data_IF_151382261319
#
_entry.id   IF_151382261319
#
_cell.length_a   1.000
_cell.length_b   1.000
_cell.length_c   1.000
_cell.angle_alpha   90.00
_cell.angle_beta   90.00
_cell.angle_gamma   90.00
#
_symmetry.space_group_name_H-M   'P 1'
#
loop_
_entity.id
_entity.type
_entity.pdbx_description
1 polymer ?
#
# COMPACT_ATOMS: atom_id res chain seq x y z
N UNK A 1 -55.96 19.11 -21.37
CA UNK A 1 -55.29 18.60 -19.87
C UNK A 1 -54.37 16.86 -20.51
N UNK A 2 -53.08 17.17 -20.23
CA UNK A 2 -52.29 16.34 -21.03
C UNK A 2 -51.59 14.82 -20.73
N UNK A 3 -51.85 14.42 -21.64
CA UNK A 3 -50.99 13.13 -22.09
C UNK A 3 -51.46 11.71 -20.78
N UNK A 4 -51.12 10.49 -21.04
CA UNK A 4 -50.78 9.26 -21.73
C UNK A 4 -51.62 8.18 -20.93
N UNK A 5 -52.16 7.22 -21.75
CA UNK A 5 -51.87 7.19 -23.03
C UNK A 5 -50.78 5.72 -23.22
N UNK A 6 -51.63 4.24 -23.07
CA UNK A 6 -50.93 3.36 -23.66
C UNK A 6 -50.67 1.65 -22.91
N UNK A 7 -50.84 0.83 -22.75
CA UNK A 7 -51.26 -0.03 -23.81
C UNK A 7 -50.73 -1.39 -23.74
N UNK A 8 -52.27 -2.16 -23.95
CA UNK A 8 -51.81 -3.75 -24.22
C UNK A 8 -51.31 -4.91 -23.44
N UNK A 9 -52.22 -5.59 -22.55
CA UNK A 9 -51.93 -6.97 -22.52
C UNK A 9 -51.78 -7.95 -23.90
N UNK A 10 -50.55 -8.65 -23.95
CA UNK A 10 -51.01 -9.95 -24.50
C UNK A 10 -50.67 -10.78 -23.60
N UNK A 11 -51.09 -11.78 -23.21
CA UNK A 11 -50.94 -12.97 -22.72
C UNK A 11 -50.07 -14.08 -23.62
N UNK A 12 -49.13 -14.51 -23.26
CA UNK A 12 -48.54 -15.61 -23.99
C UNK A 12 -48.46 -16.75 -22.93
N UNK A 13 -49.79 -17.96 -22.84
CA UNK A 13 -49.76 -18.89 -22.62
C UNK A 13 -48.18 -20.59 -22.83
N UNK A 14 -47.88 -20.53 -22.23
CA UNK A 14 -46.87 -21.72 -22.16
C UNK A 14 -47.50 -23.15 -21.81
N UNK A 15 -47.84 -23.95 -22.64
CA UNK A 15 -48.50 -25.18 -21.59
C UNK A 15 -47.09 -26.13 -22.40
N UNK A 16 -47.27 -26.56 -20.21
CA UNK A 16 -45.72 -27.91 -20.67
C UNK A 16 -46.63 -28.89 -19.97
N UNK A 17 -46.88 -30.03 -20.48
CA UNK A 17 -47.72 -31.20 -20.20
C UNK A 17 -46.24 -32.27 -19.69
N UNK A 18 -46.19 -32.63 -18.47
CA UNK A 18 -45.41 -33.81 -18.96
C UNK A 18 -45.85 -34.54 -16.79
N UNK A 19 -46.32 -35.45 -16.71
CA UNK A 19 -45.70 -37.05 -15.45
C UNK A 19 -46.17 -36.19 -14.48
N UNK A 20 -47.50 -37.20 -14.17
CA UNK A 20 -48.18 -37.30 -13.09
C UNK A 20 -47.20 -37.26 -11.55
N UNK A 21 -47.52 -36.64 -10.55
CA UNK A 21 -47.83 -36.51 -9.48
C UNK A 21 -48.05 -35.59 -8.56
N UNK A 22 -49.07 -35.34 -7.91
CA UNK A 22 -49.63 -34.02 -6.58
C UNK A 22 -48.96 -34.16 -5.41
N UNK A 23 -47.79 -33.24 -5.27
CA UNK A 23 -47.45 -32.63 -3.89
C UNK A 23 -47.97 -31.73 -3.46
N UNK A 24 -48.76 -30.94 -2.17
CA UNK A 24 -49.11 -29.46 -2.55
C UNK A 24 -47.74 -28.85 -1.92
N UNK A 25 -47.21 -27.57 -2.78
CA UNK A 25 -46.61 -26.39 -2.33
C UNK A 25 -47.06 -25.48 -1.87
N UNK A 26 -47.23 -25.68 -0.67
CA UNK A 26 -47.13 -24.43 0.80
C UNK A 26 -46.75 -23.23 0.54
N UNK A 27 -47.45 -22.49 -0.06
CA UNK A 27 -47.52 -21.06 -0.42
C UNK A 27 -46.86 -20.07 0.70
N UNK A 28 -45.82 -19.71 0.93
CA UNK A 28 -44.70 -18.83 1.97
C UNK A 28 -44.75 -17.29 0.80
N UNK A 29 -45.75 -16.46 0.72
CA UNK A 29 -45.47 -15.18 0.10
C UNK A 29 -45.10 -14.59 1.13
N UNK A 30 -43.66 -14.43 1.05
CA UNK A 30 -42.90 -13.41 1.86
C UNK A 30 -42.69 -12.05 1.12
N UNK A 31 -43.25 -11.35 1.05
CA UNK A 31 -43.57 -10.10 0.67
C UNK A 31 -42.43 -9.24 1.27
N UNK A 32 -41.26 -8.95 0.64
CA UNK A 32 -40.12 -8.13 1.00
C UNK A 32 -39.78 -7.80 -0.16
N UNK A 33 -39.77 -6.50 -0.43
CA UNK A 33 -39.17 -5.71 -1.37
C UNK A 33 -38.14 -4.62 -1.06
N UNK A 34 -37.06 -5.28 -1.76
CA UNK A 34 -35.62 -4.76 -1.76
C UNK A 34 -35.55 -4.51 -3.36
N UNK A 35 -35.53 -3.45 -3.64
CA UNK A 35 -35.11 -3.20 -4.87
C UNK A 35 -33.25 -3.02 -5.12
N UNK A 36 -33.37 -4.43 -4.89
CA UNK A 36 -31.41 -4.87 -5.05
C UNK A 36 -31.61 -5.69 -6.69
N UNK A 37 -30.88 -5.21 -8.05
CA UNK A 37 -30.45 -5.61 -8.99
C UNK A 37 -29.50 -7.04 -8.63
N UNK A 38 -30.17 -8.05 -9.04
CA UNK A 38 -29.25 -9.64 -8.26
C UNK A 38 -28.51 -9.97 -9.60
N UNK A 39 -27.34 -9.48 -10.10
CA UNK A 39 -26.25 -9.34 -10.61
C UNK A 39 -26.24 -10.98 -10.01
N UNK A 40 -26.37 -11.76 -10.81
CA UNK A 40 -25.96 -13.31 -10.75
C UNK A 40 -24.33 -13.37 -11.52
N UNK A 41 -22.99 -12.73 -10.58
CA UNK A 41 -21.92 -12.98 -11.57
C UNK A 41 -21.80 -14.70 -10.82
N UNK A 42 -20.88 -15.12 -11.88
CA UNK A 42 -20.91 -16.79 -11.74
C UNK A 42 -19.74 -16.79 -10.40
N UNK A 43 -19.79 -17.06 -9.27
CA UNK A 43 -18.63 -16.99 -8.35
C UNK A 43 -17.08 -17.84 -8.44
N UNK A 44 -16.38 -17.47 -9.02
CA UNK A 44 -15.15 -17.71 -9.50
C UNK A 44 -14.40 -18.30 -8.04
N UNK A 45 -13.89 -19.85 -7.86
CA UNK A 45 -13.74 -20.49 -6.93
C UNK A 45 -12.57 -20.29 -5.82
N UNK A 46 -11.60 -18.97 -6.65
CA UNK A 46 -10.89 -17.77 -5.20
C UNK A 46 -11.39 -16.93 -5.03
N UNK A 47 -12.62 -16.01 -5.11
CA UNK A 47 -13.84 -15.14 -5.01
C UNK A 47 -12.87 -13.36 -5.42
N UNK A 48 -12.09 -13.63 -5.98
CA UNK A 48 -11.29 -12.23 -6.42
C UNK A 48 -12.21 -11.60 -7.76
N UNK A 49 -12.76 -10.61 -7.56
CA UNK A 49 -13.66 -9.96 -8.50
C UNK A 49 -12.33 -9.58 -9.75
N UNK A 50 -12.38 -9.64 -10.66
CA UNK A 50 -10.97 -9.51 -12.04
C UNK A 50 -11.05 -7.71 -11.64
N UNK A 51 -10.45 -7.07 -11.44
CA UNK A 51 -10.32 -5.79 -11.30
C UNK A 51 -9.04 -5.97 -13.07
N UNK A 52 -9.89 -5.66 -13.91
CA UNK A 52 -9.33 -5.88 -15.03
C UNK A 52 -8.35 -4.38 -14.79
N UNK A 53 -7.01 -4.22 -14.73
CA UNK A 53 -6.24 -3.23 -14.59
C UNK A 53 -6.33 -1.88 -15.70
N UNK A 54 -7.10 -0.84 -15.57
CA UNK A 54 -7.38 0.43 -16.12
C UNK A 54 -5.41 0.57 -17.27
N UNK A 55 -5.52 0.27 -18.45
CA UNK A 55 -4.58 0.98 -19.40
C UNK A 55 -3.28 1.62 -18.10
N UNK A 56 -2.01 0.36 -19.15
CA UNK A 56 -0.93 0.63 -18.54
C UNK A 56 0.33 1.56 -19.38
N UNK A 57 -0.34 2.58 -19.80
CA UNK A 57 -0.38 4.05 -20.58
C UNK A 57 0.27 4.68 -19.57
N UNK A 58 0.27 5.11 -18.18
CA UNK A 58 0.46 6.14 -17.75
C UNK A 58 2.08 5.60 -16.59
N UNK A 59 3.06 6.39 -16.91
CA UNK A 59 4.64 6.07 -16.23
C UNK A 59 4.36 6.11 -14.75
N UNK A 60 4.77 4.85 -13.83
CA UNK A 60 4.74 4.52 -12.66
C UNK A 60 5.34 5.89 -11.67
N UNK A 61 4.21 6.98 -11.62
CA UNK A 61 4.14 7.95 -10.55
C UNK A 61 3.04 7.17 -9.23
N UNK A 62 3.81 6.59 -8.25
CA UNK A 62 3.17 5.72 -7.18
C UNK A 62 2.51 7.26 -5.99
N UNK A 63 1.80 7.16 -6.25
CA UNK A 63 0.89 7.93 -4.98
C UNK A 63 0.36 7.33 -3.89
N UNK A 64 0.97 7.61 -3.18
CA UNK A 64 0.06 6.55 -1.46
C UNK A 64 -0.67 6.53 -1.42
N UNK A 65 -1.88 5.56 -2.09
CA UNK A 65 -3.29 5.86 -1.02
C UNK A 65 -3.62 5.69 -0.08
N UNK A 66 -4.56 6.27 0.22
CA UNK A 66 -5.20 6.27 1.48
C UNK A 66 -5.76 5.17 2.02
N UNK A 67 -4.81 4.85 3.57
CA UNK A 67 -5.36 3.23 4.30
C UNK A 67 -6.54 3.42 4.29
N UNK A 68 -7.20 2.29 4.19
CA UNK A 68 -8.70 2.49 4.92
C UNK A 68 -8.34 1.87 6.35
N UNK A 69 -9.46 2.75 7.33
CA UNK A 69 -9.03 2.67 8.36
C UNK A 69 -10.10 1.33 9.05
N UNK A 70 -10.58 0.35 8.26
CA UNK A 70 -11.39 -0.17 8.88
C UNK A 70 -10.29 -1.58 8.88
N UNK A 71 -10.27 -2.21 10.03
CA UNK A 71 -8.78 -3.53 10.15
C UNK A 71 -9.72 -4.85 9.46
N UNK A 72 -10.75 -4.87 9.21
CA UNK A 72 -11.20 -6.54 8.50
C UNK A 72 -11.59 -6.12 7.15
N UNK A 73 -10.88 -4.99 6.55
CA UNK A 73 -10.75 -4.93 5.39
C UNK A 73 -9.80 -5.91 4.42
N UNK A 74 -10.71 -6.98 3.69
CA UNK A 74 -9.41 -7.68 2.94
C UNK A 74 -8.41 -6.91 2.44
N UNK A 75 -6.96 -7.23 2.52
CA UNK A 75 -5.93 -6.78 2.30
C UNK A 75 -5.49 -7.11 0.69
N UNK A 76 -5.39 -6.04 -0.30
CA UNK A 76 -4.97 -6.40 -1.66
C UNK A 76 -3.97 -6.73 -1.49
N UNK A 77 -3.83 -7.65 -3.04
CA UNK A 77 -2.62 -8.42 -2.89
C UNK A 77 -1.53 -7.68 -2.91
N UNK A 78 -1.10 -6.92 -3.74
CA UNK A 78 -0.63 -6.04 -3.94
C UNK A 78 -0.08 -5.00 -2.80
N UNK A 79 -0.70 -4.90 -1.80
CA UNK A 79 -0.14 -4.75 -0.23
C UNK A 79 0.19 -5.73 0.71
N UNK A 80 0.05 -7.14 0.30
CA UNK A 80 0.81 -8.05 0.90
C UNK A 80 2.03 -8.31 -0.29
N UNK A 81 2.57 -8.05 -0.95
CA UNK A 81 3.17 -8.17 -1.74
C UNK A 81 4.03 -7.10 -1.76
N UNK A 82 4.05 -5.98 -1.59
CA UNK A 82 4.84 -4.95 -1.28
C UNK A 82 6.32 -5.23 -0.34
N UNK A 83 5.82 -5.74 0.97
CA UNK A 83 7.15 -5.86 1.70
C UNK A 83 8.19 -6.96 1.02
N UNK A 84 7.73 -7.72 -0.10
CA UNK A 84 9.02 -8.72 -0.60
C UNK A 84 9.31 -8.13 -1.90
N UNK A 85 8.66 -7.46 -2.33
CA UNK A 85 9.63 -6.76 -4.07
C UNK A 85 10.42 -5.37 -3.52
N UNK A 86 9.59 -4.55 -2.35
CA UNK A 86 10.75 -3.40 -1.31
C UNK A 86 10.95 -4.02 -0.40
N UNK A 87 11.56 -4.76 0.49
CA UNK A 87 12.15 -5.30 1.38
C UNK A 87 12.63 -4.27 2.53
N UNK A 88 14.05 -3.47 2.08
CA UNK A 88 14.40 -2.88 2.61
C UNK A 88 13.61 -1.07 3.07
N UNK A 89 13.38 -0.57 3.96
CA UNK A 89 12.92 0.36 3.90
C UNK A 89 14.53 1.16 5.09
N UNK A 90 14.43 2.72 4.96
CA UNK A 90 14.87 3.78 5.51
C UNK A 90 14.23 4.44 6.30
N UNK A 91 14.38 4.34 7.77
CA UNK A 91 14.44 5.44 8.56
C UNK A 91 14.96 6.42 8.93
N UNK A 92 14.43 7.76 9.02
CA UNK A 92 15.69 8.63 9.10
C UNK A 92 14.59 9.46 10.46
N UNK A 93 15.53 9.32 11.56
CA UNK A 93 15.03 10.32 12.80
C UNK A 93 15.98 11.47 12.90
N UNK A 94 15.65 12.34 13.19
CA UNK A 94 16.40 13.41 13.29
C UNK A 94 15.56 14.24 14.62
N UNK A 95 16.77 14.49 16.05
CA UNK A 95 16.05 15.23 17.14
C UNK A 95 17.17 16.47 17.10
N UNK A 96 16.52 17.17 18.25
CA UNK A 96 17.48 18.60 18.69
C UNK A 96 18.95 18.19 18.79
N UNK A 97 19.08 16.87 19.56
CA UNK A 97 20.20 16.40 19.69
C UNK A 97 21.31 15.57 19.24
N UNK A 98 20.41 14.51 18.42
CA UNK A 98 20.88 13.55 17.72
C UNK A 98 20.57 13.26 16.41
N UNK A 99 21.21 12.47 15.32
CA UNK A 99 20.55 12.05 14.10
C UNK A 99 20.65 10.23 13.97
N UNK A 100 19.53 9.89 14.21
CA UNK A 100 19.69 8.25 13.87
C UNK A 100 19.07 8.07 12.43
N UNK A 101 19.59 7.20 11.82
CA UNK A 101 18.97 6.54 10.43
C UNK A 101 19.65 4.72 10.62
N UNK A 102 18.44 4.04 10.04
CA UNK A 102 18.60 2.96 9.94
C UNK A 102 17.98 1.78 8.71
N UNK A 103 18.13 1.01 8.33
CA UNK A 103 17.86 0.44 7.32
C UNK A 103 16.92 -0.78 7.94
N UNK A 104 15.76 -1.38 7.42
CA UNK A 104 14.91 -2.56 8.39
C UNK A 104 14.49 -2.92 7.60
N UNK A 105 14.62 -4.35 7.33
CA UNK A 105 13.99 -5.12 6.42
C UNK A 105 12.78 -5.27 6.64
N UNK A 106 11.69 -5.13 6.02
CA UNK A 106 10.25 -5.19 6.33
C UNK A 106 9.53 -6.35 6.72
N UNK A 107 9.87 -7.65 5.65
CA UNK A 107 9.44 -8.97 6.08
C UNK A 107 10.20 -9.21 7.79
N UNK A 108 11.44 -9.29 8.05
CA UNK A 108 11.88 -9.56 9.13
C UNK A 108 11.95 -9.12 10.20
N UNK A 109 11.44 -7.72 10.25
CA UNK A 109 11.47 -6.70 11.27
C UNK A 109 13.04 -6.14 11.92
N UNK A 110 14.03 -6.84 11.19
CA UNK A 110 15.33 -6.81 11.41
C UNK A 110 15.96 -5.75 10.95
N UNK A 111 16.83 -4.96 11.92
CA UNK A 111 18.05 -3.54 11.44
C UNK A 111 19.26 -4.31 10.92
N UNK A 112 19.08 -3.89 9.79
CA UNK A 112 20.31 -4.14 9.07
C UNK A 112 21.15 -3.33 8.96
N UNK A 113 21.06 -1.95 9.02
CA UNK A 113 22.21 -1.43 9.41
C UNK A 113 22.00 -0.07 9.80
N UNK A 114 22.63 0.32 10.88
CA UNK A 114 21.96 1.36 11.96
C UNK A 114 23.67 2.47 11.89
N UNK A 115 23.13 3.53 11.98
CA UNK A 115 24.04 4.60 11.63
C UNK A 115 23.48 5.40 12.82
N UNK A 116 24.39 6.23 13.85
CA UNK A 116 23.77 7.73 14.90
C UNK A 116 24.61 8.10 15.28
N UNK A 117 24.70 9.60 15.72
CA UNK A 117 25.77 10.30 16.35
C UNK A 117 25.80 9.62 17.78
N UNK A 118 25.35 9.27 18.22
CA UNK A 118 25.42 8.13 20.06
C UNK A 118 26.49 7.32 19.49
N UNK A 119 26.54 6.72 18.95
CA UNK A 119 27.54 5.71 18.67
C UNK A 119 29.32 6.02 18.78
N UNK A 120 29.44 4.71 19.62
CA UNK A 120 30.89 5.80 20.45
C UNK A 120 32.22 6.05 19.24
N UNK A 121 32.01 5.63 18.02
CA UNK A 121 32.90 5.60 17.02
C UNK A 121 32.54 7.48 16.44
N UNK A 122 31.03 7.47 16.30
CA UNK A 122 30.96 8.77 15.51
C UNK A 122 30.94 9.82 16.62
N UNK A 123 30.43 9.99 17.80
CA UNK A 123 31.05 10.88 19.09
C UNK A 123 32.31 10.69 19.19
N UNK A 124 32.88 10.43 18.80
CA UNK A 124 34.76 10.74 18.73
C UNK A 124 35.11 11.38 17.96
N UNK A 125 34.50 11.27 16.49
CA UNK A 125 34.98 12.46 15.11
C UNK A 125 34.22 13.67 15.06
N UNK A 126 32.85 13.64 15.30
CA UNK A 126 31.76 14.41 15.19
C UNK A 126 31.88 15.65 16.37
N UNK A 127 32.15 16.92 15.87
CA UNK A 127 32.42 18.14 16.90
C UNK A 127 30.81 18.24 17.23
N UNK A 128 29.77 18.31 16.09
CA UNK A 128 28.36 18.46 16.44
C UNK A 128 27.66 17.50 15.97
N UNK A 129 26.50 17.01 16.98
CA UNK A 129 25.31 15.76 16.66
C UNK A 129 24.43 16.15 15.92
N UNK A 130 23.92 16.92 15.49
CA UNK A 130 22.67 17.58 14.56
C UNK A 130 22.82 18.39 13.77
N UNK A 131 23.78 19.12 13.34
CA UNK A 131 24.04 19.57 12.06
C UNK A 131 24.00 19.27 10.68
N UNK A 132 24.13 19.96 9.37
CA UNK A 132 23.94 19.11 8.52
C UNK A 132 25.04 18.42 8.02
N UNK A 133 26.67 18.58 8.35
CA UNK A 133 27.92 17.95 7.97
C UNK A 133 27.84 16.57 8.89
N UNK A 134 27.10 16.87 9.92
CA UNK A 134 26.77 15.07 11.13
C UNK A 134 25.38 14.19 10.50
N UNK A 135 25.10 14.95 9.48
CA UNK A 135 23.67 14.46 9.06
C UNK A 135 24.46 13.24 7.24
N UNK A 136 25.22 14.33 7.20
CA UNK A 136 26.04 14.06 5.79
C UNK A 136 26.92 12.88 6.05
N UNK A 137 27.90 12.86 7.49
CA UNK A 137 28.56 11.90 7.89
C UNK A 137 27.62 10.46 8.27
N UNK A 138 26.65 10.06 8.67
CA UNK A 138 25.51 9.72 8.80
C UNK A 138 24.97 8.64 7.52
N UNK A 139 24.43 9.31 6.82
CA UNK A 139 24.41 9.05 4.82
C UNK A 139 25.49 8.35 4.62
N UNK A 140 26.93 9.16 4.50
CA UNK A 140 28.60 7.62 4.22
C UNK A 140 28.67 6.58 5.25
N UNK A 141 28.33 6.40 6.58
CA UNK A 141 28.52 5.69 7.15
C UNK A 141 27.53 4.40 7.30
N UNK A 142 26.11 5.50 6.97
CA UNK A 142 25.25 4.12 6.92
C UNK A 142 25.14 3.54 5.53
N UNK A 143 25.52 4.00 4.58
CA UNK A 143 25.44 3.69 3.03
C UNK A 143 27.08 2.09 3.29
N UNK A 144 28.30 3.01 3.90
CA UNK A 144 29.32 2.05 4.13
C UNK A 144 28.41 0.76 5.06
N UNK A 145 28.22 0.89 6.11
CA UNK A 145 26.97 -0.69 6.56
C UNK A 145 26.77 -1.18 5.64
N UNK A 146 25.82 -0.31 4.67
CA UNK A 146 24.40 -1.40 3.65
C UNK A 146 25.44 -1.98 2.89
N UNK A 147 26.51 -1.51 1.92
CA UNK A 147 27.23 -2.36 1.53
C UNK A 147 28.11 -3.33 1.81
N UNK A 148 28.56 -3.31 3.48
CA UNK A 148 28.90 -4.55 3.83
C UNK A 148 27.68 -5.90 4.33
N UNK A 149 26.35 -5.02 4.21
CA UNK A 149 25.81 -5.95 4.52
C UNK A 149 24.62 -6.49 3.11
N UNK A 150 25.52 -6.15 1.87
CA UNK A 150 24.85 -6.71 0.74
C UNK A 150 23.18 -5.43 0.07
N UNK A 151 23.62 -4.46 0.85
CA UNK A 151 21.96 -3.66 0.76
C UNK A 151 22.24 -2.51 0.14
N UNK A 152 21.81 -2.50 -1.49
CA UNK A 152 21.91 -1.49 -2.33
C UNK A 152 20.78 -0.58 -3.15
N UNK A 153 19.28 -1.20 -2.52
CA UNK A 153 18.19 -0.34 -2.75
C UNK A 153 17.00 -0.17 -1.63
N UNK A 154 16.96 0.65 -0.88
CA UNK A 154 15.97 1.00 0.07
C UNK A 154 14.95 2.10 -0.45
N UNK A 155 13.85 1.66 0.23
CA UNK A 155 12.52 3.09 -0.06
C UNK A 155 12.55 3.63 1.65
N UNK A 156 12.44 5.02 1.05
CA UNK A 156 11.91 6.23 1.91
C UNK A 156 10.45 6.68 2.25
N UNK A 157 10.26 6.47 3.09
CA UNK A 157 8.44 6.89 3.44
C UNK A 157 8.55 8.03 4.40
N UNK A 158 8.50 9.54 4.53
CA UNK A 158 8.62 10.65 5.17
C UNK A 158 8.00 10.27 6.63
N UNK A 159 7.91 10.31 7.44
CA UNK A 159 7.02 10.50 9.06
C UNK A 159 6.14 11.37 8.71
N UNK A 160 4.87 11.48 9.00
CA UNK A 160 3.57 12.61 8.47
C UNK A 160 4.41 13.80 9.30
N UNK A 161 4.92 13.93 9.88
CA UNK A 161 5.49 15.06 10.64
C UNK A 161 6.60 15.80 10.19
N UNK A 162 7.08 15.05 9.61
CA UNK A 162 8.44 15.43 8.39
C UNK A 162 8.70 15.82 7.35
N UNK A 163 8.81 16.70 7.09
CA UNK A 163 8.86 17.30 5.69
C UNK A 163 10.36 16.95 5.14
N UNK A 164 9.95 16.26 3.68
CA UNK A 164 11.68 16.12 2.56
C UNK A 164 12.51 17.49 2.06
N UNK A 165 12.82 18.18 3.32
CA UNK A 165 13.87 18.86 3.26
C UNK A 165 14.98 19.13 4.56
N UNK A 166 15.77 20.19 4.50
CA UNK A 166 17.08 20.47 5.19
C UNK A 166 17.15 19.10 5.35
N UNK A 167 17.49 19.12 6.84
CA UNK A 167 18.76 17.68 7.19
C UNK A 167 18.19 16.24 6.63
N UNK A 168 16.94 15.86 6.50
CA UNK A 168 16.16 14.69 6.76
C UNK A 168 16.85 14.79 4.61
N UNK A 169 16.70 15.80 3.89
CA UNK A 169 17.20 15.80 2.25
C UNK A 169 18.90 15.53 2.49
N UNK A 170 19.64 15.92 2.74
CA UNK A 170 20.84 15.46 3.30
C UNK A 170 21.61 14.39 3.62
N UNK A 171 21.04 13.68 4.16
CA UNK A 171 20.96 12.38 4.85
C UNK A 171 20.79 11.50 3.66
N UNK A 172 19.48 11.69 2.83
CA UNK A 172 18.92 11.03 1.90
C UNK A 172 19.81 11.11 0.72
N UNK A 173 20.52 12.57 0.16
CA UNK A 173 21.27 12.64 -0.81
C UNK A 173 22.70 12.15 -0.85
N UNK A 174 23.22 11.90 0.72
CA UNK A 174 24.17 11.45 0.90
C UNK A 174 24.64 9.77 0.74
N UNK A 175 23.18 9.15 0.97
CA UNK A 175 23.61 7.71 0.98
C UNK A 175 23.11 7.55 -0.51
N UNK A 176 22.38 8.54 -1.92
CA UNK A 176 22.41 8.45 -3.30
C UNK A 176 24.09 8.42 -4.05
N UNK A 177 24.85 9.36 -3.37
CA UNK A 177 26.20 9.83 -3.57
C UNK A 177 27.14 8.90 -3.32
N UNK A 178 26.77 7.56 -2.22
CA UNK A 178 27.18 6.95 -1.80
C UNK A 178 27.02 5.30 -2.67
N UNK A 179 25.94 5.46 -3.30
CA UNK A 179 25.44 4.42 -4.10
C UNK A 179 24.51 3.58 -3.81
N UNK A 180 23.68 3.67 -2.82
CA UNK A 180 22.54 3.47 -2.61
C UNK A 180 21.09 3.72 -3.27
N UNK A 181 20.67 2.64 -4.05
CA UNK A 181 19.50 3.84 -4.60
C UNK A 181 18.17 3.64 -4.16
N UNK A 182 17.71 4.92 -3.78
CA UNK A 182 16.41 5.29 -2.79
C UNK A 182 15.30 5.70 -3.76
N UNK A 183 14.29 4.76 -3.45
CA UNK A 183 13.12 5.12 -3.54
C UNK A 183 12.01 6.00 -3.06
N UNK A 184 12.06 7.05 -2.98
CA UNK A 184 11.68 8.21 -2.37
C UNK A 184 9.77 8.54 -2.88
N UNK A 185 8.92 8.19 -1.45
CA UNK A 185 7.47 8.41 -1.66
C UNK A 185 7.43 9.92 -0.95
N UNK A 186 6.75 10.64 -1.31
CA UNK A 186 6.55 11.82 -1.10
C UNK A 186 5.16 11.81 -1.33
N UNK A 187 4.13 12.27 -0.14
CA UNK A 187 2.56 12.70 0.20
C UNK A 187 1.98 14.03 -0.36
#
# INVERSE_FOLDING_TARGET
MLKQAIGRICRTNAYACEGNKVLPWSYVSSCCFHNGQAHMAPRSFFGVEDFVDDDNSRPYTYQKGKKSKNPNKHISFKQRTVAYMEPFTLDVFISKRFVSASLTHRVTSKQVAVAGTNSKDIKAVLRSRSDIPACIAIGRILAERAMEADVYTASYTPRDRDKFEGKIRAVVQSLIDNGIDLKVYLD
#
